data_IF_420807703719
#
_entry.id   IF_420807703719
#
_cell.length_a   1.000
_cell.length_b   1.000
_cell.length_c   1.000
_cell.angle_alpha   90.00
_cell.angle_beta   90.00
_cell.angle_gamma   90.00
#
_symmetry.space_group_name_H-M   'P 1'
#
loop_
_entity.id
_entity.type
_entity.pdbx_description
1 polymer ?
#
# COMPACT_ATOMS: atom_id res chain seq x y z
N UNK A 1 10.78 -22.62 20.30
CA UNK A 1 10.16 -23.94 19.68
C UNK A 1 8.89 -23.73 20.59
N UNK A 2 7.41 -23.93 20.55
CA UNK A 2 6.25 -24.68 21.19
C UNK A 2 6.41 -25.95 20.83
N UNK A 3 5.71 -26.62 22.18
CA UNK A 3 5.95 -28.39 21.79
C UNK A 3 5.04 -28.57 21.25
N UNK A 4 5.42 -29.84 20.33
CA UNK A 4 4.57 -30.45 19.38
C UNK A 4 3.10 -30.77 19.67
N UNK A 5 3.12 -30.54 21.06
CA UNK A 5 1.46 -31.04 21.98
C UNK A 5 0.70 -29.84 22.09
N UNK A 6 1.56 -28.89 22.11
CA UNK A 6 0.99 -27.14 22.06
C UNK A 6 0.52 -26.66 20.62
N UNK A 7 0.99 -27.34 19.31
CA UNK A 7 0.57 -26.73 18.38
C UNK A 7 -0.52 -28.09 17.94
N UNK A 8 -0.98 -29.16 18.59
CA UNK A 8 -1.68 -30.13 17.95
C UNK A 8 -3.05 -29.28 19.04
N UNK A 9 -3.26 -29.30 20.07
CA UNK A 9 -4.12 -28.54 20.80
C UNK A 9 -4.46 -26.93 19.86
N UNK A 10 -3.47 -25.73 19.38
CA UNK A 10 -3.98 -24.87 19.23
C UNK A 10 -4.45 -25.39 17.33
N UNK A 11 -4.16 -26.17 16.71
CA UNK A 11 -4.94 -26.86 15.66
C UNK A 11 -6.47 -27.30 15.66
N UNK A 12 -6.17 -27.95 17.16
CA UNK A 12 -7.83 -28.73 17.52
C UNK A 12 -8.60 -27.60 17.81
N UNK A 13 -8.19 -26.84 18.67
CA UNK A 13 -9.18 -25.13 18.98
C UNK A 13 -9.30 -24.46 17.54
N UNK A 14 -8.39 -24.60 16.84
CA UNK A 14 -8.89 -23.66 15.41
C UNK A 14 -9.81 -24.46 14.43
N UNK A 15 -9.92 -25.69 14.15
CA UNK A 15 -11.11 -26.55 13.82
C UNK A 15 -12.06 -26.44 14.67
N UNK A 16 -12.47 -25.76 15.46
CA UNK A 16 -13.60 -25.90 16.85
C UNK A 16 -14.02 -24.22 16.44
N UNK A 17 -13.35 -23.50 15.98
CA UNK A 17 -13.90 -21.79 15.41
C UNK A 17 -14.72 -21.90 14.08
N UNK A 18 -16.11 -21.23 14.46
CA UNK A 18 -16.83 -20.87 13.40
C UNK A 18 -16.28 -20.30 12.07
N UNK A 19 -16.10 -20.55 11.03
CA UNK A 19 -15.33 -19.96 9.90
C UNK A 19 -15.95 -18.28 9.85
N UNK A 20 -14.88 -17.65 9.93
CA UNK A 20 -15.09 -15.84 9.91
C UNK A 20 -15.76 -15.62 8.83
N UNK A 21 -17.36 -15.01 8.40
CA UNK A 21 -17.93 -14.93 7.12
C UNK A 21 -17.05 -13.70 6.71
N UNK A 22 -16.60 -12.96 7.59
CA UNK A 22 -15.91 -11.69 7.04
C UNK A 22 -14.58 -11.77 6.20
N UNK A 23 -14.05 -12.73 7.02
CA UNK A 23 -12.61 -13.20 6.39
C UNK A 23 -13.17 -13.75 5.52
N UNK A 24 -13.48 -14.83 5.06
CA UNK A 24 -13.72 -15.84 4.09
C UNK A 24 -14.55 -14.94 2.93
N UNK A 25 -14.86 -13.74 3.00
CA UNK A 25 -15.30 -12.82 1.99
C UNK A 25 -14.65 -12.20 1.18
N UNK A 26 -13.19 -11.53 2.21
CA UNK A 26 -12.35 -11.28 1.91
C UNK A 26 -10.83 -11.98 1.22
N UNK A 27 -11.18 -13.26 1.54
CA UNK A 27 -10.21 -14.08 0.72
C UNK A 27 -10.67 -14.54 -0.41
N UNK A 28 -12.34 -14.91 -0.85
CA UNK A 28 -12.68 -14.90 -1.92
C UNK A 28 -12.57 -13.67 -2.96
N UNK A 29 -12.59 -12.30 -2.62
CA UNK A 29 -12.40 -11.35 -3.25
C UNK A 29 -10.38 -11.46 -3.80
N UNK A 30 -9.93 -11.66 -3.39
CA UNK A 30 -8.25 -11.58 -3.13
C UNK A 30 -8.76 -12.48 -4.24
N UNK A 31 -9.28 -13.90 -4.25
CA UNK A 31 -9.25 -15.48 -5.11
C UNK A 31 -9.76 -14.79 -6.41
N UNK A 32 -10.26 -13.86 -6.62
CA UNK A 32 -11.00 -13.35 -7.69
C UNK A 32 -10.04 -12.77 -8.47
N UNK A 33 -9.54 -11.37 -7.72
CA UNK A 33 -8.73 -10.16 -8.30
C UNK A 33 -7.65 -11.25 -8.80
N UNK A 34 -7.00 -12.10 -8.08
CA UNK A 34 -5.75 -12.81 -8.69
C UNK A 34 -5.72 -13.66 -9.88
N UNK A 35 -6.94 -14.14 -10.13
CA UNK A 35 -7.31 -14.86 -11.17
C UNK A 35 -7.77 -13.72 -12.09
N UNK A 36 -8.10 -12.72 -12.10
CA UNK A 36 -8.52 -11.83 -13.80
C UNK A 36 -7.50 -10.72 -13.65
N UNK A 37 -6.78 -9.99 -12.46
CA UNK A 37 -5.72 -9.46 -12.55
C UNK A 37 -4.17 -10.31 -12.88
N UNK A 38 -4.02 -11.31 -12.15
CA UNK A 38 -2.35 -11.56 -11.81
C UNK A 38 -2.42 -13.43 -12.64
N UNK A 39 -3.31 -13.94 -13.43
CA UNK A 39 -3.82 -15.11 -14.25
C UNK A 39 -3.33 -16.23 -12.87
N UNK A 40 -3.72 -15.91 -11.98
CA UNK A 40 -3.25 -16.94 -10.75
C UNK A 40 -4.68 -17.34 -9.67
N UNK A 41 -4.54 -19.05 -9.96
CA UNK A 41 -5.64 -19.96 -8.76
C UNK A 41 -4.33 -19.73 -7.95
N UNK A 42 -5.39 -19.25 -6.60
CA UNK A 42 -3.81 -19.07 -5.03
C UNK A 42 -4.83 -19.75 -3.99
N UNK A 43 -4.42 -20.53 -3.37
CA UNK A 43 -4.99 -20.81 -1.94
C UNK A 43 -4.78 -19.64 -0.83
N UNK A 44 -5.49 -20.27 0.25
CA UNK A 44 -5.46 -19.37 1.23
C UNK A 44 -4.12 -18.93 2.14
N UNK A 45 -3.32 -20.52 1.68
CA UNK A 45 -2.01 -20.35 2.47
C UNK A 45 -0.94 -19.02 1.36
N UNK A 46 -1.27 -19.02 0.22
CA UNK A 46 -0.72 -18.36 -0.78
C UNK A 46 -1.32 -17.31 -0.48
N UNK A 47 -2.69 -16.87 -0.07
CA UNK A 47 -2.80 -15.38 0.30
C UNK A 47 -2.16 -14.77 1.15
N UNK A 48 -1.65 -15.86 2.54
CA UNK A 48 -1.49 -15.32 3.74
C UNK A 48 -0.27 -14.95 3.82
N UNK A 49 0.73 -16.09 2.80
CA UNK A 49 1.95 -15.66 2.65
C UNK A 49 2.74 -14.46 2.41
N UNK A 50 1.70 -13.85 0.96
CA UNK A 50 1.88 -12.77 0.26
C UNK A 50 1.85 -11.63 1.32
N UNK A 51 1.37 -11.71 2.29
CA UNK A 51 0.65 -10.22 3.63
C UNK A 51 2.72 -10.72 3.68
N UNK A 52 3.08 -11.29 4.09
CA UNK A 52 4.25 -11.76 4.95
C UNK A 52 5.61 -11.49 3.60
N UNK A 53 5.35 -11.32 2.95
CA UNK A 53 6.39 -10.76 2.04
C UNK A 53 7.81 -10.24 2.39
N UNK A 54 8.70 -10.33 2.25
CA UNK A 54 9.66 -9.29 2.76
C UNK A 54 10.17 -8.11 1.63
N UNK A 55 8.92 -7.73 1.22
CA UNK A 55 8.90 -6.97 -0.10
C UNK A 55 8.18 -5.39 0.96
N UNK A 56 7.54 -6.29 1.57
CA UNK A 56 6.16 -5.01 2.68
C UNK A 56 7.39 -4.64 4.13
N UNK A 57 7.03 -3.39 4.39
CA UNK A 57 7.51 -3.00 5.51
C UNK A 57 6.13 -3.68 6.58
N UNK A 58 7.00 -3.84 8.20
CA UNK A 58 5.93 -4.55 8.84
C UNK A 58 4.79 -3.49 9.12
N UNK A 59 4.63 -2.49 9.09
CA UNK A 59 3.52 -1.75 8.93
C UNK A 59 2.42 -1.69 8.31
N UNK A 60 2.52 -1.55 6.96
CA UNK A 60 2.07 -2.21 5.50
C UNK A 60 1.74 -3.39 5.65
N UNK A 61 2.53 -4.23 6.34
CA UNK A 61 2.14 -5.75 6.30
C UNK A 61 0.91 -6.34 7.23
N UNK A 62 1.34 -5.37 8.50
CA UNK A 62 0.58 -5.95 9.74
C UNK A 62 -1.02 -4.96 9.20
N UNK A 63 -0.83 -3.95 8.37
CA UNK A 63 -2.16 -3.41 8.17
C UNK A 63 -3.18 -4.48 7.08
N UNK A 64 -2.64 -4.66 5.84
CA UNK A 64 -3.10 -5.64 4.73
C UNK A 64 -3.80 -6.89 5.98
N UNK A 65 -3.22 -7.32 6.41
CA UNK A 65 -3.03 -8.85 7.83
C UNK A 65 -4.37 -8.34 8.67
N UNK A 66 -4.65 -7.28 8.98
CA UNK A 66 -5.85 -6.36 9.63
C UNK A 66 -6.68 -6.67 8.83
N UNK A 67 -6.71 -6.07 7.89
CA UNK A 67 -7.89 -5.64 6.73
C UNK A 67 -8.51 -6.87 6.11
N UNK A 68 -7.37 -8.09 5.92
CA UNK A 68 -7.72 -9.35 5.52
C UNK A 68 -8.72 -9.94 6.65
N UNK A 69 -8.25 -9.61 7.92
CA UNK A 69 -9.36 -10.21 8.82
C UNK A 69 -10.60 -9.25 9.61
N UNK A 70 -10.58 -8.46 8.47
CA UNK A 70 -11.48 -7.45 9.11
C UNK A 70 -11.30 -6.79 10.38
N UNK A 71 -10.30 -6.27 11.05
CA UNK A 71 -9.99 -6.23 12.09
C UNK A 71 -9.82 -4.59 12.82
N UNK A 72 -10.37 -3.65 11.68
CA UNK A 72 -10.13 -2.35 11.88
C UNK A 72 -11.64 -1.91 12.81
N UNK A 73 -11.65 -0.94 13.46
CA UNK A 73 -12.88 -0.39 14.15
C UNK A 73 -13.36 0.60 13.45
N UNK A 74 -13.85 0.33 12.31
CA UNK A 74 -14.83 1.25 10.97
C UNK A 74 -15.76 0.73 11.04
N UNK A 75 -16.92 1.36 10.07
CA UNK A 75 -17.93 1.08 9.37
C UNK A 75 -18.81 0.77 10.95
N UNK A 76 -19.04 -0.44 9.98
CA UNK A 76 -20.73 -1.23 10.93
C UNK A 76 -20.12 -1.73 12.64
N UNK A 77 -18.81 -1.69 12.69
CA UNK A 77 -18.15 -1.47 14.23
C UNK A 77 -19.03 -0.38 14.90
N UNK A 78 -18.84 0.31 14.41
CA UNK A 78 -19.69 1.98 15.33
C UNK A 78 -20.98 1.84 15.82
N UNK A 79 -21.70 1.13 14.81
CA UNK A 79 -23.42 1.43 14.47
C UNK A 79 -24.07 0.97 15.72
N UNK A 80 -23.32 0.10 17.00
CA UNK A 80 -24.43 -0.61 17.79
C UNK A 80 -23.68 0.15 19.27
N UNK A 81 -22.57 1.05 19.31
CA UNK A 81 -22.11 1.92 20.48
C UNK A 81 -22.92 3.05 20.32
N UNK A 82 -24.12 3.59 20.83
CA UNK A 82 -25.21 5.02 21.20
C UNK A 82 -24.74 6.06 20.63
N UNK A 83 -22.85 6.45 21.32
CA UNK A 83 -22.63 7.73 21.01
C UNK A 83 -21.48 7.72 20.33
N UNK A 84 -21.17 6.62 19.48
CA UNK A 84 -19.88 6.38 17.70
C UNK A 84 -20.88 6.27 17.26
N UNK A 85 -22.04 6.11 16.75
CA UNK A 85 -22.58 6.02 15.69
C UNK A 85 -22.15 6.42 14.55
N UNK A 86 -21.82 8.08 14.53
CA UNK A 86 -21.91 8.68 13.76
C UNK A 86 -20.22 8.34 13.26
N UNK A 87 -19.30 7.70 13.12
CA UNK A 87 -17.80 7.21 13.33
C UNK A 87 -18.50 5.85 12.40
N UNK A 88 -19.34 5.41 12.18
CA UNK A 88 -19.67 4.12 11.26
C UNK A 88 -19.55 4.73 9.74
N UNK A 89 -19.75 5.96 9.54
CA UNK A 89 -20.59 7.03 8.57
C UNK A 89 -19.39 8.00 8.42
N UNK A 90 -18.68 8.34 6.66
CA UNK A 90 -17.78 9.00 6.09
C UNK A 90 -18.49 10.26 5.69
N UNK A 91 -18.53 11.24 6.87
CA UNK A 91 -19.24 13.16 6.96
C UNK A 91 -19.26 13.34 5.39
N UNK A 92 -18.09 13.27 4.57
CA UNK A 92 -18.63 14.01 3.24
C UNK A 92 -18.70 12.96 2.56
N UNK A 93 -19.47 11.51 2.13
CA UNK A 93 -19.73 10.71 1.32
C UNK A 93 -21.19 10.64 1.44
N UNK A 94 -21.26 10.74 2.87
CA UNK A 94 -22.62 10.23 3.59
C UNK A 94 -22.73 8.55 3.37
N UNK A 95 -21.97 7.42 3.69
CA UNK A 95 -21.52 6.32 3.36
C UNK A 95 -21.06 5.31 4.30
N UNK A 96 -21.47 4.56 4.52
CA UNK A 96 -20.72 3.59 5.18
C UNK A 96 -19.20 3.41 4.88
N UNK A 97 -18.37 3.96 6.48
CA UNK A 97 -16.98 3.81 6.30
C UNK A 97 -16.06 2.61 6.04
N UNK A 98 -16.12 1.80 5.08
CA UNK A 98 -15.56 0.57 5.48
C UNK A 98 -14.17 0.70 4.28
N UNK A 99 -13.68 -0.59 4.28
CA UNK A 99 -12.30 -0.80 4.08
C UNK A 99 -12.25 0.00 2.80
N UNK A 100 -13.60 -0.60 1.69
CA UNK A 100 -13.32 -0.06 0.18
C UNK A 100 -14.00 1.19 -0.22
N UNK A 101 -14.45 1.84 0.90
CA UNK A 101 -15.14 3.04 1.28
C UNK A 101 -13.48 4.14 1.10
N UNK A 102 -12.81 3.77 1.96
CA UNK A 102 -11.70 4.04 2.65
C UNK A 102 -10.56 4.33 1.72
N UNK A 103 -10.46 3.04 0.69
CA UNK A 103 -9.00 2.74 -0.22
C UNK A 103 -9.39 2.77 -1.50
N UNK A 104 -10.82 2.78 -1.70
CA UNK A 104 -10.80 3.10 -3.33
C UNK A 104 -12.39 4.53 -3.94
N UNK A 105 -12.82 4.06 -2.61
CA UNK A 105 -14.64 5.37 -3.61
C UNK A 105 -14.65 6.49 -2.96
N UNK A 106 -13.71 6.28 -1.39
CA UNK A 106 -13.92 7.79 -0.71
C UNK A 106 -13.62 9.28 -0.95
N UNK A 107 -14.54 9.95 -1.19
CA UNK A 107 -14.19 11.25 -2.13
C UNK A 107 -13.49 12.97 -1.23
N UNK A 108 -13.32 12.17 0.12
CA UNK A 108 -12.52 12.85 1.03
C UNK A 108 -11.08 13.06 0.42
N UNK A 109 -10.23 14.84 0.64
CA UNK A 109 -8.99 14.46 0.43
C UNK A 109 -7.99 13.71 0.75
N UNK A 110 -7.10 13.23 -0.08
CA UNK A 110 -5.82 12.56 -0.19
C UNK A 110 -6.01 11.12 -0.74
N UNK A 111 -6.79 10.26 -0.71
CA UNK A 111 -7.28 9.22 -1.42
C UNK A 111 -7.04 9.22 -2.65
N UNK A 112 -7.37 9.67 -3.55
CA UNK A 112 -7.45 10.05 -4.88
C UNK A 112 -6.43 10.80 -5.63
N UNK A 113 -5.42 11.64 -4.79
CA UNK A 113 -4.23 12.59 -4.82
C UNK A 113 -3.22 10.82 -4.31
N UNK A 114 -3.37 10.33 -3.72
CA UNK A 114 -2.36 9.48 -3.66
C UNK A 114 -1.93 8.52 -4.51
N UNK A 115 -3.63 7.38 -5.28
CA UNK A 115 -3.48 7.29 -6.15
C UNK A 115 -2.73 7.40 -7.71
N UNK A 116 -3.61 8.73 -7.67
CA UNK A 116 -2.85 9.48 -9.08
C UNK A 116 -1.14 9.81 -8.55
N UNK A 117 -0.92 10.00 -7.46
CA UNK A 117 0.68 10.17 -7.42
C UNK A 117 1.45 8.14 -7.57
N UNK A 118 0.93 7.56 -7.09
CA UNK A 118 1.35 5.70 -7.60
C UNK A 118 1.31 5.48 -8.64
N UNK A 119 0.10 6.13 -9.64
CA UNK A 119 0.25 6.03 -11.22
C UNK A 119 0.80 6.64 -11.87
N UNK A 120 1.26 7.35 -11.50
CA UNK A 120 2.17 8.90 -12.19
C UNK A 120 3.54 7.34 -11.98
N UNK A 121 4.20 7.22 -10.89
CA UNK A 121 5.59 6.46 -10.72
C UNK A 121 5.80 5.19 -11.30
N UNK A 122 3.89 4.86 -11.28
CA UNK A 122 4.30 3.55 -11.75
C UNK A 122 4.70 3.53 -13.69
N UNK A 123 3.92 4.91 -14.11
CA UNK A 123 4.02 4.91 -15.12
C UNK A 123 5.14 5.73 -16.17
N UNK A 124 6.04 6.19 -14.82
CA UNK A 124 7.51 6.41 -15.62
C UNK A 124 8.46 4.94 -16.05
N UNK A 125 8.09 3.78 -15.43
CA UNK A 125 8.54 2.27 -15.86
C UNK A 125 7.67 1.64 -16.86
N UNK A 126 6.86 1.38 -16.58
CA UNK A 126 5.35 1.07 -17.36
C UNK A 126 4.29 1.68 -18.54
N UNK A 127 3.97 1.00 -19.06
CA UNK A 127 3.04 1.51 -20.26
C UNK A 127 1.55 1.80 -19.51
N UNK A 128 1.10 1.05 -18.77
CA UNK A 128 -0.29 0.64 -18.26
C UNK A 128 -0.66 0.74 -17.26
N UNK A 129 -0.97 1.53 -16.56
CA UNK A 129 -1.95 1.22 -14.93
C UNK A 129 -2.42 0.17 -14.60
N UNK A 130 -2.18 -0.93 -13.39
CA UNK A 130 -3.14 -2.01 -13.49
C UNK A 130 -4.44 -1.39 -13.14
N UNK A 131 -5.48 -2.10 -12.62
CA UNK A 131 -6.77 -1.92 -12.30
C UNK A 131 -6.31 -2.03 -10.65
N UNK A 132 -6.74 -0.66 -9.63
CA UNK A 132 -7.17 -0.98 -8.43
C UNK A 132 -8.38 -1.41 -7.76
N UNK A 133 -8.49 -2.28 -7.07
CA UNK A 133 -9.80 -2.85 -6.44
C UNK A 133 -9.33 -3.04 -4.72
N UNK A 134 -10.23 -3.11 -4.23
CA UNK A 134 -9.62 -3.90 -3.11
C UNK A 134 -8.89 -5.50 -2.95
N UNK A 135 -9.86 -6.25 -3.82
CA UNK A 135 -8.68 -7.46 -3.98
C UNK A 135 -7.37 -7.47 -4.69
N UNK A 136 -7.19 -7.18 -5.48
CA UNK A 136 -5.89 -6.08 -5.97
C UNK A 136 -5.13 -5.78 -4.64
N UNK A 137 -5.74 -4.48 -3.89
CA UNK A 137 -5.19 -4.38 -2.88
C UNK A 137 -4.58 -5.39 -1.28
N UNK A 138 -5.18 -5.98 -1.55
CA UNK A 138 -5.38 -6.60 -0.13
C UNK A 138 -4.25 -7.88 -0.94
N UNK A 139 -4.59 -8.33 -2.08
CA UNK A 139 -3.73 -9.46 -2.34
C UNK A 139 -2.40 -9.28 -3.31
N UNK A 140 -2.33 -7.59 -3.24
CA UNK A 140 -0.79 -7.39 -4.06
C UNK A 140 0.21 -7.77 -3.67
N UNK A 141 0.78 -8.45 -2.59
CA UNK A 141 1.68 -9.72 -2.29
C UNK A 141 1.73 -10.97 -3.83
N UNK A 142 0.90 -11.23 -4.16
CA UNK A 142 0.40 -11.91 -5.15
C UNK A 142 1.02 -11.36 -6.62
N UNK A 143 1.12 -10.15 -6.73
CA UNK A 143 0.67 -9.98 -7.84
C UNK A 143 2.50 -10.66 -9.11
N UNK A 144 2.16 -10.65 -9.99
CA UNK A 144 2.93 -11.46 -11.00
C UNK A 144 2.79 -10.53 -12.36
N UNK A 145 4.20 -9.99 -12.56
CA UNK A 145 4.54 -9.63 -14.24
C UNK A 145 5.25 -9.80 -14.88
N UNK A 146 4.99 -10.07 -16.18
CA UNK A 146 5.94 -11.21 -17.12
C UNK A 146 6.43 -9.96 -17.94
N UNK A 147 7.92 -10.09 -18.17
CA UNK A 147 8.58 -9.22 -19.37
C UNK A 147 8.74 -9.77 -20.37
N UNK A 148 9.52 -9.58 -21.43
CA UNK A 148 10.09 -10.12 -22.92
C UNK A 148 10.18 -11.54 -22.63
N UNK A 149 9.77 -12.33 -23.18
CA UNK A 149 10.05 -13.79 -23.23
C UNK A 149 9.29 -14.80 -21.89
N UNK A 150 8.33 -14.18 -21.60
CA UNK A 150 7.42 -14.77 -20.28
C UNK A 150 7.94 -15.00 -19.12
N UNK A 151 9.39 -14.86 -19.06
CA UNK A 151 9.87 -14.60 -17.35
C UNK A 151 9.23 -13.52 -16.62
N UNK A 152 9.18 -14.00 -15.76
CA UNK A 152 8.86 -12.94 -14.23
C UNK A 152 9.99 -11.83 -14.34
N UNK A 153 9.34 -10.53 -14.49
CA UNK A 153 9.96 -8.92 -14.34
C UNK A 153 9.72 -9.24 -12.48
N UNK A 154 11.21 -9.43 -12.27
CA UNK A 154 10.62 -9.50 -10.91
C UNK A 154 10.71 -7.86 -9.94
N UNK A 155 11.88 -6.77 -10.70
CA UNK A 155 11.90 -5.42 -10.56
C UNK A 155 10.33 -5.08 -10.77
N UNK A 156 9.43 -5.17 -11.89
CA UNK A 156 7.93 -4.20 -11.95
C UNK A 156 7.27 -5.14 -11.10
N UNK A 157 7.46 -6.35 -10.87
CA UNK A 157 6.97 -6.87 -9.41
C UNK A 157 6.94 -6.45 -8.33
N UNK A 158 8.05 -6.40 -8.06
CA UNK A 158 8.54 -5.58 -6.88
C UNK A 158 8.03 -3.89 -6.43
N UNK A 159 7.96 -3.26 -7.53
CA UNK A 159 7.64 -2.31 -7.72
C UNK A 159 6.21 -1.97 -7.23
N UNK A 160 5.33 -2.90 -8.37
CA UNK A 160 3.98 -2.81 -7.75
C UNK A 160 3.74 -3.12 -6.85
N UNK A 161 4.37 -4.05 -5.85
CA UNK A 161 4.13 -4.58 -4.65
C UNK A 161 4.48 -3.62 -3.34
N UNK A 162 5.31 -2.58 -3.51
CA UNK A 162 5.55 -1.52 -2.85
C UNK A 162 4.69 -0.53 -2.95
N UNK A 163 4.05 0.05 -3.94
CA UNK A 163 3.61 0.71 -4.21
C UNK A 163 2.31 0.82 -3.88
N UNK A 164 1.76 -0.41 -3.92
CA UNK A 164 0.30 -0.57 -3.75
C UNK A 164 -0.24 -0.64 -2.02
N UNK A 165 1.33 -1.33 -1.46
CA UNK A 165 1.17 -1.54 -0.02
C UNK A 165 1.17 -0.42 0.77
N UNK A 166 2.04 0.98 -0.01
CA UNK A 166 2.61 1.84 0.70
C UNK A 166 1.10 2.87 0.24
N UNK A 167 1.06 2.89 -0.56
CA UNK A 167 -0.21 3.83 -1.02
C UNK A 167 -1.13 3.41 -0.53
N UNK A 168 -2.16 2.50 -0.25
CA UNK A 168 -2.94 1.34 0.45
C UNK A 168 -3.24 1.76 2.33
N UNK A 169 -1.90 1.90 2.78
CA UNK A 169 -1.05 2.01 4.45
C UNK A 169 -1.56 3.75 4.29
N UNK A 170 -1.06 3.78 3.77
CA UNK A 170 -0.91 5.41 3.63
C UNK A 170 -2.26 6.13 3.72
N UNK A 171 -3.09 5.80 2.91
CA UNK A 171 -4.25 6.37 2.77
C UNK A 171 -5.20 5.81 3.85
N UNK A 172 -4.94 4.76 4.71
CA UNK A 172 -5.39 4.16 5.75
C UNK A 172 -4.98 5.20 7.17
N UNK A 173 -3.77 5.65 7.04
CA UNK A 173 -2.85 6.44 7.76
C UNK A 173 -3.77 7.94 7.90
N UNK A 174 -4.01 8.69 6.63
CA UNK A 174 -4.37 9.86 6.64
C UNK A 174 -5.70 9.93 7.21
N UNK A 175 -6.57 8.56 6.92
CA UNK A 175 -8.20 8.82 7.04
C UNK A 175 -8.21 8.78 8.84
N UNK A 176 -7.14 7.90 9.77
CA UNK A 176 -7.14 7.89 11.01
C UNK A 176 -6.67 9.26 10.98
N UNK A 177 -5.69 9.84 10.99
CA UNK A 177 -5.25 11.38 11.26
C UNK A 177 -6.40 12.02 11.03
N UNK A 178 -7.22 12.26 9.94
CA UNK A 178 -8.64 12.58 10.26
C UNK A 178 -9.41 12.82 10.77
N UNK A 179 -9.64 11.68 11.09
CA UNK A 179 -11.17 11.22 12.09
C UNK A 179 -10.56 11.31 13.56
N UNK A 180 -9.20 11.29 13.63
CA UNK A 180 -8.66 10.97 15.35
C UNK A 180 -7.61 12.54 15.29
N UNK A 181 -7.13 13.18 14.90
CA UNK A 181 -5.97 13.91 15.79
C UNK A 181 -6.74 15.68 14.84
N UNK A 182 -7.08 15.42 13.80
CA UNK A 182 -7.61 16.95 13.16
C UNK A 182 -9.35 17.14 13.09
N UNK A 183 -10.01 16.32 13.79
CA UNK A 183 -11.44 16.54 14.54
C UNK A 183 -12.48 16.19 12.94
N UNK A 184 -11.84 15.08 11.60
CA UNK A 184 -12.92 15.20 10.27
C UNK A 184 -12.27 16.24 9.04
N UNK A 185 -11.29 16.88 9.43
CA UNK A 185 -10.97 18.41 8.44
C UNK A 185 -9.22 17.39 8.24
N UNK A 186 -9.38 17.75 6.48
CA UNK A 186 -8.28 16.57 5.72
C UNK A 186 -7.16 17.23 5.99
N UNK A 187 -5.82 17.20 5.57
CA UNK A 187 -4.91 17.84 5.71
C UNK A 187 -4.48 18.12 4.31
N UNK A 188 -3.50 19.35 3.56
CA UNK A 188 -3.44 19.93 2.50
C UNK A 188 -2.86 19.16 1.71
N UNK A 189 -3.40 19.05 0.46
CA UNK A 189 -2.64 18.20 -0.54
C UNK A 189 -0.84 18.38 -0.58
N UNK A 190 -0.52 19.41 -0.55
CA UNK A 190 0.76 19.30 -0.40
C UNK A 190 1.61 18.48 0.93
N UNK A 191 0.87 18.46 2.00
CA UNK A 191 1.48 18.14 2.99
C UNK A 191 1.06 16.44 2.50
N UNK A 192 -0.10 16.24 2.36
CA UNK A 192 -0.40 14.70 1.66
C UNK A 192 0.81 14.12 0.63
N UNK A 193 1.17 14.80 -0.13
CA UNK A 193 1.94 14.86 -1.54
C UNK A 193 3.61 14.35 -0.77
N UNK A 194 3.77 15.16 0.35
CA UNK A 194 5.13 15.37 0.87
C UNK A 194 4.91 13.93 1.85
N UNK A 195 3.87 13.25 2.32
CA UNK A 195 4.08 12.10 2.99
C UNK A 195 3.79 11.20 1.85
N UNK A 196 3.34 11.16 1.01
CA UNK A 196 4.02 9.54 0.01
C UNK A 196 5.59 10.01 -0.62
N UNK A 197 5.78 11.13 -1.16
CA UNK A 197 6.91 11.20 -0.91
C UNK A 197 8.20 10.84 -0.12
N UNK A 198 7.58 11.00 1.23
CA UNK A 198 8.66 10.66 2.21
C UNK A 198 8.66 9.18 2.22
N UNK A 199 7.61 8.67 2.29
CA UNK A 199 7.36 7.23 2.41
C UNK A 199 7.84 6.20 1.54
N UNK A 200 8.03 6.84 -0.30
CA UNK A 200 8.35 5.89 -1.07
C UNK A 200 9.87 6.12 -0.89
N UNK A 201 10.28 7.60 -0.40
CA UNK A 201 12.06 7.85 -0.75
C UNK A 201 12.73 6.39 0.56
N UNK A 202 11.82 6.64 1.58
CA UNK A 202 12.11 5.49 2.72
C UNK A 202 12.22 4.23 2.69
N UNK A 203 11.83 3.92 1.76
CA UNK A 203 11.50 2.61 1.18
C UNK A 203 12.78 2.04 -0.18
N UNK A 204 12.75 3.64 -0.57
CA UNK A 204 14.48 3.47 -1.75
C UNK A 204 15.68 3.27 -0.75
N UNK A 205 15.58 4.33 0.30
CA UNK A 205 16.73 4.39 1.33
C UNK A 205 17.19 3.07 2.05
N UNK A 206 15.90 2.52 2.05
CA UNK A 206 16.04 1.04 3.12
C UNK A 206 16.38 0.09 2.35
N UNK A 207 16.26 0.09 0.60
CA UNK A 207 16.69 -0.82 0.07
C UNK A 207 18.36 -0.89 -0.32
N UNK A 208 18.71 0.31 -0.70
CA UNK A 208 19.85 1.08 -0.56
C UNK A 208 20.45 0.67 0.63
N UNK A 209 20.33 0.68 1.47
CA UNK A 209 21.02 0.25 2.98
C UNK A 209 21.11 -0.92 3.02
N UNK A 210 20.01 -1.86 2.63
CA UNK A 210 20.00 -3.53 2.34
C UNK A 210 20.59 -3.74 1.48
N UNK A 211 21.04 -3.06 0.19
CA UNK A 211 22.17 -3.51 -1.25
C UNK A 211 23.71 -3.52 -0.59
N UNK A 212 23.61 -2.26 0.19
CA UNK A 212 25.11 -1.66 0.21
C UNK A 212 25.37 -3.13 1.70
N UNK A 213 24.62 -4.15 2.20
CA UNK A 213 25.13 -4.67 3.51
C UNK A 213 25.84 -6.16 2.44
N UNK A 214 27.11 -6.27 3.31
CA UNK A 214 27.60 -7.86 3.34
C UNK A 214 26.52 -8.78 3.47
N UNK A 215 26.75 -9.69 2.28
CA UNK A 215 25.76 -10.60 2.43
C UNK A 215 26.29 -11.81 3.30
N UNK A 216 27.37 -12.06 3.68
CA UNK A 216 27.55 -12.97 4.64
C UNK A 216 27.23 -12.35 6.46
N UNK A 217 26.75 -11.48 6.56
CA UNK A 217 26.19 -11.14 7.56
C UNK A 217 25.02 -12.27 8.02
N UNK A 218 24.48 -11.66 9.48
CA UNK A 218 23.46 -12.76 10.21
C UNK A 218 22.40 -12.01 9.24
N UNK A 219 21.88 -10.60 8.93
CA UNK A 219 21.30 -9.46 8.76
C UNK A 219 20.96 -9.78 7.34
N UNK A 220 19.67 -9.91 7.04
CA UNK A 220 19.01 -10.04 5.90
C UNK A 220 19.34 -9.12 4.80
N UNK A 221 20.57 -9.46 3.14
CA UNK A 221 20.63 -8.50 2.45
C UNK A 221 19.93 -8.51 1.04
N UNK A 222 19.96 -7.50 0.90
CA UNK A 222 19.23 -7.44 -0.70
C UNK A 222 19.69 -7.53 -2.05
N UNK A 223 19.62 -8.18 -3.20
CA UNK A 223 20.55 -8.08 -4.03
C UNK A 223 20.63 -6.88 -4.80
N UNK A 224 21.87 -6.02 -5.21
CA UNK A 224 21.67 -4.76 -5.41
C UNK A 224 21.02 -4.68 -7.04
N UNK A 225 21.17 -5.42 -8.04
CA UNK A 225 20.21 -6.00 -9.18
C UNK A 225 19.01 -5.55 -9.02
N UNK A 226 18.00 -6.71 -8.16
CA UNK A 226 17.31 -5.95 -7.89
C UNK A 226 16.60 -4.85 -7.07
N UNK A 227 17.83 -4.07 -7.11
CA UNK A 227 17.26 -2.86 -6.27
C UNK A 227 17.49 -1.85 -7.49
N UNK A 228 18.17 -1.72 -8.16
CA UNK A 228 18.28 -1.50 -9.67
C UNK A 228 16.80 -1.72 -10.62
N UNK A 229 16.70 -3.05 -11.06
CA UNK A 229 15.56 -3.40 -10.98
C UNK A 229 14.33 -2.93 -11.09
N UNK A 230 14.38 -2.66 -9.10
CA UNK A 230 13.04 -2.27 -9.12
C UNK A 230 13.02 -0.61 -9.76
N UNK A 231 14.17 -0.14 -8.84
CA UNK A 231 13.77 1.77 -8.69
C UNK A 231 14.44 2.12 -10.29
N UNK A 232 14.97 1.68 -10.82
CA UNK A 232 15.37 2.40 -12.33
C UNK A 232 14.01 2.70 -13.16
N UNK A 233 14.41 4.05 -13.77
CA UNK A 233 13.80 4.68 -14.61
C UNK A 233 12.15 5.58 -13.53
N UNK A 234 12.33 5.29 -12.40
CA UNK A 234 11.51 6.32 -11.41
C UNK A 234 12.37 7.42 -10.64
N UNK A 235 13.19 7.69 -10.79
CA UNK A 235 14.38 8.26 -10.01
C UNK A 235 14.37 9.58 -10.67
N UNK A 236 14.15 10.92 -9.99
CA UNK A 236 14.72 12.06 -10.36
C UNK A 236 16.20 12.21 -11.16
N UNK A 237 16.25 13.13 -11.99
CA UNK A 237 17.27 12.92 -12.69
C UNK A 237 18.15 11.71 -13.11
N UNK A 238 17.26 10.62 -13.35
CA UNK A 238 17.95 9.82 -13.70
C UNK A 238 18.99 9.66 -14.41
N UNK A 239 18.90 10.25 -15.87
CA UNK A 239 19.96 10.61 -16.27
C UNK A 239 21.90 11.05 -16.17
N UNK A 240 21.76 11.96 -15.02
CA UNK A 240 22.85 11.94 -14.53
C UNK A 240 23.14 11.41 -13.35
N UNK A 241 22.98 9.79 -13.02
CA UNK A 241 23.55 9.04 -11.86
C UNK A 241 24.20 8.13 -13.04
N UNK A 242 24.92 6.95 -12.35
CA UNK A 242 25.76 6.18 -12.94
C UNK A 242 24.69 5.18 -13.12
N UNK A 243 24.92 4.05 -14.06
CA UNK A 243 24.52 2.65 -14.02
C UNK A 243 23.89 2.30 -12.45
N UNK A 244 25.19 2.11 -11.75
CA UNK A 244 25.26 1.46 -10.43
C UNK A 244 25.19 2.81 -9.11
N UNK A 245 24.03 3.38 -9.66
CA UNK A 245 23.49 4.55 -8.58
C UNK A 245 23.35 4.15 -7.24
N UNK A 246 23.58 3.19 -6.80
CA UNK A 246 23.01 2.31 -5.38
C UNK A 246 24.38 2.88 -4.17
N UNK A 247 25.38 3.54 -4.54
CA UNK A 247 25.90 3.84 -3.57
C UNK A 247 26.21 5.53 -3.82
N UNK A 248 25.68 5.73 -4.49
CA UNK A 248 25.36 7.79 -4.85
C UNK A 248 24.65 8.29 -3.81
N UNK A 249 25.19 9.49 -3.17
CA UNK A 249 24.31 9.79 -2.17
C UNK A 249 23.45 10.96 -2.96
N UNK A 250 22.06 11.22 -1.88
CA UNK A 250 20.83 11.64 -2.59
C UNK A 250 20.10 11.20 -3.87
N UNK A 251 20.32 9.86 -4.19
CA UNK A 251 19.10 9.28 -4.83
C UNK A 251 17.92 9.54 -4.35
N UNK A 252 16.61 10.23 -4.82
CA UNK A 252 15.30 9.92 -4.64
C UNK A 252 14.59 9.26 -6.17
N UNK A 253 13.51 9.03 -5.42
CA UNK A 253 12.25 9.08 -6.51
C UNK A 253 11.45 10.12 -7.12
N UNK A 254 11.13 10.34 -8.81
CA UNK A 254 11.08 11.33 -9.34
C UNK A 254 9.95 12.30 -8.89
N UNK A 255 10.34 13.74 -8.99
CA UNK A 255 9.63 14.95 -9.22
C UNK A 255 8.23 14.85 -9.77
N UNK A 256 8.36 14.06 -11.09
CA UNK A 256 7.45 14.59 -11.97
C UNK A 256 6.27 13.51 -11.55
N UNK A 257 6.45 12.42 -11.27
CA UNK A 257 4.85 11.47 -10.59
C UNK A 257 3.63 12.83 -9.84
N UNK A 258 3.95 13.96 -9.40
CA UNK A 258 3.46 14.34 -8.40
C UNK A 258 2.42 14.96 -9.07
N UNK A 259 1.79 15.73 -9.21
CA UNK A 259 0.17 16.80 -9.65
C UNK A 259 1.56 18.16 -9.24
N UNK A 260 1.26 19.34 -10.24
CA UNK A 260 1.81 20.43 -10.49
C UNK A 260 1.11 21.05 -9.14
N UNK A 261 1.71 21.91 -8.49
CA UNK A 261 1.40 22.62 -7.24
C UNK A 261 0.07 23.49 -7.85
N UNK A 262 -1.04 23.24 -7.07
CA UNK A 262 -2.09 23.94 -7.27
C UNK A 262 -1.78 25.39 -6.75
N UNK A 263 -2.06 26.26 -7.55
CA UNK A 263 -1.56 27.45 -6.55
C UNK A 263 -3.12 27.99 -5.80
N UNK A 264 -2.49 27.73 -4.46
CA UNK A 264 -3.74 28.32 -3.08
C UNK A 264 -4.55 29.52 -4.15
N UNK A 265 -5.91 29.23 -3.67
CA UNK A 265 -6.66 30.17 -3.52
C UNK A 265 -5.73 31.28 -2.75
N UNK A 266 -5.94 32.47 -3.44
CA UNK A 266 -5.63 33.68 -2.75
C UNK A 266 -7.10 34.26 -2.88
N UNK A 267 -7.23 34.28 -1.27
CA UNK A 267 -8.63 34.90 -0.92
C UNK A 267 -8.41 36.21 -1.38
N UNK A 268 -9.21 36.66 -3.05
CA UNK A 268 -9.24 37.74 -3.13
C UNK A 268 -10.57 38.21 -2.31
N UNK A 269 -10.68 38.07 -1.07
CA UNK A 269 -11.77 39.33 -0.45
C UNK A 269 -11.15 40.62 0.16
N UNK A 270 -10.28 41.36 -0.85
CA UNK A 270 -10.46 42.72 -0.96
C UNK A 270 -10.77 43.68 -1.44
N UNK A 271 -12.05 43.89 -1.10
CA UNK A 271 -12.60 45.40 -1.24
C UNK A 271 -13.14 46.09 -2.84
N UNK A 272 -14.50 45.37 -3.09
CA UNK A 272 -15.14 46.21 -4.04
C UNK A 272 -16.33 46.79 -3.16
N UNK A 273 -16.66 48.09 -2.62
CA UNK A 273 -18.12 48.49 -2.47
C UNK A 273 -18.33 48.58 -1.44
#
# INVERSE_FOLDING_TARGET
MYSKTENRVREEKLKKLPPRTSTEKKLQIIREAALAHFDRRVSDRDIWNSVLSKNFLPRPAQFLWKSIHNAHKIGSYWTHIPECGDRAVCQECEALEDLDHILIKCKCPGQALIWAAAKNLWLEKETSWPEVSLGTILGCGLAEFRGDGGKTDRGTQRLYQILISESAYLIWRLRNERVIDRNGEPAPDEEITNKFKFAINQRLQMDKILANRPRKGKLPALAPALVLETWSKTLDDEQSLPQDWIREPRVLVGSRAFPPRTPSRRDDSRGIG
#
